data_IF_807262136589
#
_entry.id   IF_807262136589
#
_cell.length_a   1.000
_cell.length_b   1.000
_cell.length_c   1.000
_cell.angle_alpha   90.00
_cell.angle_beta   90.00
_cell.angle_gamma   90.00
#
_symmetry.space_group_name_H-M   'P 1'
#
loop_
_entity.id
_entity.type
_entity.pdbx_description
1 polymer ?
#
# COMPACT_ATOMS: atom_id res chain seq x y z
N UNK A 1 49.28 -44.26 45.68
CA UNK A 1 47.66 -44.51 44.99
C UNK A 1 46.61 -43.67 45.62
N UNK A 2 46.28 -42.64 44.96
CA UNK A 2 45.18 -41.05 44.93
C UNK A 2 44.19 -41.68 44.77
N UNK A 3 43.73 -41.78 45.67
CA UNK A 3 41.93 -41.78 46.14
C UNK A 3 41.40 -40.36 45.46
N UNK A 4 40.72 -40.30 44.67
CA UNK A 4 40.08 -39.09 43.62
C UNK A 4 38.36 -39.15 44.76
N UNK A 5 37.97 -38.97 45.85
CA UNK A 5 36.54 -38.52 46.12
C UNK A 5 35.73 -38.04 45.10
N UNK A 6 35.43 -38.47 44.60
CA UNK A 6 33.58 -37.97 43.26
C UNK A 6 32.54 -38.31 45.10
N UNK A 7 32.78 -36.46 44.91
CA UNK A 7 31.39 -36.46 45.78
C UNK A 7 30.19 -36.24 45.05
N UNK A 8 29.74 -37.43 45.56
CA UNK A 8 28.16 -37.70 45.12
C UNK A 8 27.32 -36.59 45.80
N UNK A 9 26.83 -35.89 44.97
CA UNK A 9 26.03 -34.54 45.18
C UNK A 9 24.60 -35.31 45.87
N UNK A 10 24.33 -34.71 47.03
CA UNK A 10 23.07 -35.07 47.41
C UNK A 10 21.90 -35.45 46.99
N UNK A 11 21.01 -36.32 47.11
CA UNK A 11 19.61 -36.27 45.86
C UNK A 11 18.97 -34.79 46.17
N UNK A 12 18.80 -34.53 47.17
CA UNK A 12 17.94 -33.22 47.57
C UNK A 12 19.06 -32.15 47.15
N UNK A 13 19.87 -31.94 46.79
CA UNK A 13 20.77 -30.93 46.43
C UNK A 13 20.52 -31.18 44.77
N UNK A 14 20.80 -32.10 43.98
CA UNK A 14 20.44 -32.35 42.44
C UNK A 14 18.85 -31.71 41.84
N UNK A 15 17.91 -32.38 42.69
CA UNK A 15 16.29 -32.19 42.54
C UNK A 15 16.34 -30.50 42.51
N UNK A 16 17.20 -29.82 43.67
CA UNK A 16 16.98 -28.71 44.27
C UNK A 16 17.57 -27.67 42.73
N UNK A 17 18.94 -27.96 42.32
CA UNK A 17 19.81 -27.17 41.42
C UNK A 17 18.77 -27.59 40.29
N UNK A 18 18.37 -28.77 39.76
CA UNK A 18 17.61 -28.49 38.53
C UNK A 18 16.33 -27.69 38.47
N UNK A 19 15.45 -27.69 39.50
CA UNK A 19 14.64 -26.87 39.52
C UNK A 19 15.06 -25.39 39.37
N UNK A 20 15.71 -24.91 40.74
CA UNK A 20 16.25 -23.17 40.19
C UNK A 20 16.67 -23.04 38.85
N UNK A 21 17.03 -23.84 38.02
CA UNK A 21 17.55 -23.96 36.84
C UNK A 21 16.62 -23.57 35.81
N UNK A 22 15.82 -24.74 36.22
CA UNK A 22 14.49 -24.84 35.32
C UNK A 22 13.40 -23.56 35.31
N UNK A 23 13.58 -23.26 36.14
CA UNK A 23 12.78 -21.87 36.69
C UNK A 23 13.45 -20.68 36.10
N UNK A 24 14.58 -20.35 36.14
CA UNK A 24 15.48 -19.55 35.52
C UNK A 24 15.13 -19.25 33.96
N UNK A 25 15.04 -20.72 33.48
CA UNK A 25 15.14 -20.72 31.77
C UNK A 25 14.18 -20.26 31.62
N UNK A 26 12.67 -20.98 32.50
CA UNK A 26 11.48 -20.71 31.79
C UNK A 26 11.28 -19.15 32.03
N UNK A 27 11.56 -18.32 33.03
CA UNK A 27 11.28 -17.15 33.31
C UNK A 27 12.63 -16.15 31.92
N UNK A 28 13.70 -16.36 31.74
CA UNK A 28 14.22 -15.64 30.64
C UNK A 28 13.39 -16.22 29.36
N UNK A 29 13.03 -17.04 28.88
CA UNK A 29 12.17 -17.98 27.45
C UNK A 29 10.81 -17.19 27.81
N UNK A 30 10.21 -16.91 28.79
CA UNK A 30 9.53 -15.79 29.29
C UNK A 30 9.12 -14.67 28.63
N UNK A 31 10.21 -14.22 28.82
CA UNK A 31 10.79 -12.59 29.03
C UNK A 31 11.03 -12.42 27.80
N UNK A 32 12.10 -13.10 27.21
CA UNK A 32 12.05 -13.03 25.30
C UNK A 32 10.44 -13.65 24.78
N UNK A 33 9.69 -14.28 25.20
CA UNK A 33 8.90 -14.51 24.43
C UNK A 33 7.90 -13.26 24.27
N UNK A 34 7.69 -12.66 25.58
CA UNK A 34 6.65 -11.31 25.97
C UNK A 34 7.62 -10.31 25.38
N UNK A 35 8.95 -9.89 25.67
CA UNK A 35 9.75 -8.91 24.86
C UNK A 35 9.69 -9.23 23.07
N UNK A 36 9.44 -9.67 22.50
CA UNK A 36 9.12 -10.08 20.91
C UNK A 36 7.97 -9.42 20.42
N UNK A 37 7.14 -9.14 21.32
CA UNK A 37 5.59 -9.26 21.16
C UNK A 37 5.25 -7.68 20.95
N UNK A 38 6.21 -7.03 20.79
CA UNK A 38 5.51 -4.78 21.15
C UNK A 38 5.91 -4.24 20.01
N UNK A 39 6.73 -4.08 19.03
CA UNK A 39 7.03 -3.52 18.43
C UNK A 39 6.48 -3.97 16.85
N UNK A 40 5.27 -4.83 16.61
CA UNK A 40 4.79 -4.74 14.65
C UNK A 40 3.73 -3.80 15.26
N UNK A 41 3.89 -2.47 14.26
CA UNK A 41 2.81 -1.53 13.98
C UNK A 41 1.94 -2.56 13.07
N UNK A 42 0.71 -2.81 14.09
CA UNK A 42 -0.48 -2.71 13.16
C UNK A 42 -0.84 -2.53 12.15
N UNK A 43 -0.68 -2.68 10.81
CA UNK A 43 -1.31 -2.13 10.05
C UNK A 43 -2.93 -2.01 10.13
N UNK A 44 -3.45 -1.21 9.53
CA UNK A 44 -5.04 -0.92 9.82
C UNK A 44 -5.76 -1.72 8.73
N UNK A 45 -6.72 -2.92 9.21
CA UNK A 45 -7.21 -3.70 8.13
C UNK A 45 -8.91 -2.93 7.87
N UNK A 46 -8.38 -2.69 6.46
CA UNK A 46 -9.48 -2.32 5.74
C UNK A 46 -9.97 -2.78 4.63
N UNK A 47 -11.51 -3.19 4.13
CA UNK A 47 -11.91 -3.70 3.27
C UNK A 47 -12.06 -2.71 1.99
N UNK A 48 -11.68 -2.93 0.76
CA UNK A 48 -11.42 -1.89 -0.05
C UNK A 48 -12.01 -2.36 -1.77
N UNK A 49 -13.08 -1.64 -2.31
CA UNK A 49 -13.54 -2.39 -3.16
C UNK A 49 -12.97 -0.89 -4.13
N UNK A 50 -12.26 -1.49 -5.57
CA UNK A 50 -11.74 -1.03 -6.64
C UNK A 50 -12.66 -0.98 -7.45
N UNK A 51 -12.81 0.35 -8.32
CA UNK A 51 -13.70 0.60 -9.43
C UNK A 51 -13.17 1.52 -10.48
N UNK A 52 -12.65 0.89 -11.57
CA UNK A 52 -12.18 1.62 -12.75
C UNK A 52 -13.89 3.13 -12.83
N UNK A 53 -12.40 4.43 -12.97
CA UNK A 53 -13.45 5.33 -13.52
C UNK A 53 -12.95 5.67 -14.50
N UNK A 54 -13.88 5.49 -16.17
CA UNK A 54 -12.75 6.28 -17.41
C UNK A 54 -13.72 7.11 -17.96
N UNK A 55 -13.74 8.62 -18.20
CA UNK A 55 -14.55 9.28 -18.85
C UNK A 55 -14.03 9.15 -20.38
N UNK A 56 -13.28 9.80 -20.64
CA UNK A 56 -12.85 9.58 -22.01
C UNK A 56 -10.87 9.53 -22.08
N UNK A 57 -10.69 8.72 -23.03
CA UNK A 57 -9.38 8.64 -23.59
C UNK A 57 -9.16 9.29 -24.84
N UNK A 58 -8.12 9.79 -24.99
CA UNK A 58 -7.53 10.58 -26.23
C UNK A 58 -6.30 11.03 -26.20
N UNK A 59 -5.79 11.46 -27.26
CA UNK A 59 -4.32 12.12 -27.08
C UNK A 59 -3.22 11.21 -27.62
N UNK A 60 -2.43 11.46 -28.31
CA UNK A 60 -1.39 10.35 -28.66
C UNK A 60 -0.06 10.88 -28.00
N UNK A 61 1.24 9.77 -27.67
CA UNK A 61 2.12 9.84 -26.92
C UNK A 61 3.20 9.21 -27.59
N UNK A 62 4.90 9.99 -27.85
CA UNK A 62 5.61 9.84 -28.60
C UNK A 62 6.74 9.54 -27.01
N UNK A 63 6.59 9.31 -26.45
CA UNK A 63 7.40 8.63 -24.75
C UNK A 63 8.63 10.04 -24.91
N UNK A 64 8.10 11.40 -25.55
CA UNK A 64 9.52 12.22 -25.36
C UNK A 64 8.75 13.49 -24.88
N UNK A 65 7.36 13.40 -24.81
CA UNK A 65 6.88 14.90 -24.36
C UNK A 65 5.62 14.30 -23.30
N UNK A 66 4.97 15.26 -22.24
CA UNK A 66 3.33 14.50 -22.28
C UNK A 66 2.81 14.32 -23.58
N UNK A 67 1.34 13.39 -23.28
CA UNK A 67 0.70 13.38 -24.31
C UNK A 67 -0.18 14.67 -25.19
N UNK A 68 -0.35 14.84 -26.08
CA UNK A 68 -0.67 16.47 -26.63
C UNK A 68 -2.36 15.79 -26.63
N UNK A 69 -2.91 16.80 -26.39
CA UNK A 69 -4.72 16.60 -26.29
C UNK A 69 -5.46 18.20 -27.29
N UNK A 70 -6.58 17.85 -27.81
CA UNK A 70 -6.86 19.23 -27.92
C UNK A 70 -7.65 20.02 -26.98
N UNK A 71 -7.97 20.79 -27.69
CA UNK A 71 -7.85 22.67 -26.44
C UNK A 71 -9.05 22.24 -25.47
N UNK A 72 -8.80 22.29 -24.72
CA UNK A 72 -9.90 22.13 -23.08
C UNK A 72 -10.69 20.84 -22.79
N UNK A 73 -9.58 19.38 -23.60
CA UNK A 73 -9.97 18.69 -23.12
C UNK A 73 -9.24 18.10 -21.33
N UNK A 74 -10.49 17.97 -20.99
CA UNK A 74 -10.35 17.53 -19.46
C UNK A 74 -10.97 15.70 -19.30
N UNK A 75 -10.13 15.24 -18.27
CA UNK A 75 -11.15 13.67 -18.08
C UNK A 75 -10.41 13.17 -16.73
N UNK A 76 -11.69 12.88 -15.60
CA UNK A 76 -11.35 12.23 -14.39
C UNK A 76 -11.23 10.65 -14.67
N UNK A 77 -10.16 10.41 -15.26
CA UNK A 77 -9.40 9.14 -15.35
C UNK A 77 -8.61 8.87 -13.92
N UNK A 78 -9.54 7.48 -13.71
CA UNK A 78 -8.54 6.74 -12.19
C UNK A 78 -9.06 5.64 -12.28
N UNK A 79 -8.53 5.33 -10.74
CA UNK A 79 -9.05 4.27 -10.02
C UNK A 79 -9.90 4.49 -8.68
N UNK A 80 -11.15 4.48 -8.49
CA UNK A 80 -11.74 4.71 -7.15
C UNK A 80 -11.89 3.54 -6.12
N UNK A 81 -11.66 3.46 -5.41
CA UNK A 81 -11.72 2.99 -3.77
C UNK A 81 -12.84 3.19 -2.98
N UNK A 82 -13.55 2.38 -2.44
CA UNK A 82 -14.71 2.45 -1.51
C UNK A 82 -14.18 1.84 -0.59
N UNK A 83 -14.21 2.19 0.60
CA UNK A 83 -14.33 1.87 2.45
C UNK A 83 -15.40 0.80 2.34
N UNK A 84 -15.29 -0.52 2.38
CA UNK A 84 -16.60 -1.46 2.59
C UNK A 84 -16.74 -1.80 3.97
N UNK A 85 -15.75 -1.56 4.80
CA UNK A 85 -15.21 -1.34 6.05
C UNK A 85 -14.00 -1.43 7.01
N UNK A 86 -13.69 -2.04 8.57
CA UNK A 86 -12.49 -1.85 8.67
C UNK A 86 -12.10 -1.25 9.58
N UNK A 87 -10.74 -0.56 9.88
CA UNK A 87 -10.04 0.37 10.13
C UNK A 87 -9.69 1.95 9.72
N UNK A 88 -10.27 3.05 9.90
CA UNK A 88 -9.52 3.99 9.26
C UNK A 88 -8.38 4.10 8.60
N UNK A 89 -8.10 5.11 7.92
CA UNK A 89 -6.51 4.86 7.57
C UNK A 89 -6.09 6.54 6.88
N UNK A 90 -5.19 7.08 7.13
CA UNK A 90 -5.04 8.05 6.17
C UNK A 90 -4.49 7.92 4.74
N UNK A 91 -4.96 8.62 3.75
CA UNK A 91 -3.98 8.56 2.47
C UNK A 91 -2.55 9.58 2.51
N UNK A 92 -2.36 9.75 3.17
CA UNK A 92 -1.21 10.86 3.41
C UNK A 92 -0.05 9.42 3.47
N UNK A 93 -0.30 8.41 4.28
CA UNK A 93 0.60 6.75 4.44
C UNK A 93 0.63 5.68 4.12
N UNK A 94 -0.32 6.08 2.87
CA UNK A 94 -0.49 4.85 2.20
C UNK A 94 0.18 4.94 0.90
N UNK A 95 0.65 3.85 0.38
CA UNK A 95 1.32 3.48 -0.70
C UNK A 95 0.09 1.98 -1.75
N UNK A 96 0.07 2.95 -3.43
CA UNK A 96 -0.57 1.75 -3.69
C UNK A 96 0.32 1.32 -5.08
N UNK A 97 0.54 -0.15 -4.44
CA UNK A 97 1.03 -0.80 -6.07
C UNK A 97 -0.08 -1.28 -6.82
N UNK A 98 0.18 -1.64 -8.57
CA UNK A 98 -0.45 -2.25 -9.24
C UNK A 98 0.21 -3.18 -10.20
N UNK A 99 0.09 -4.04 -10.22
CA UNK A 99 1.00 -5.60 -10.76
C UNK A 99 -0.02 -5.76 -11.98
N UNK A 100 0.81 -5.92 -13.15
CA UNK A 100 -0.10 -6.59 -14.31
C UNK A 100 1.11 -6.83 -14.70
N UNK A 101 1.23 -8.49 -14.96
CA UNK A 101 1.37 -9.34 -15.92
C UNK A 101 3.23 -9.17 -15.40
N UNK A 102 3.32 -9.44 -14.19
CA UNK A 102 4.17 -9.25 -13.44
C UNK A 102 5.37 -8.10 -13.24
N UNK A 103 5.13 -7.02 -13.82
CA UNK A 103 5.47 -5.50 -13.83
C UNK A 103 4.59 -4.95 -12.62
N UNK A 104 5.39 -4.32 -12.04
CA UNK A 104 4.39 -3.66 -10.61
C UNK A 104 4.83 -2.11 -10.90
N UNK A 105 3.86 -1.44 -10.68
CA UNK A 105 4.34 0.29 -10.73
C UNK A 105 3.87 0.63 -9.07
N UNK A 106 4.37 1.57 -8.56
CA UNK A 106 4.23 2.31 -7.33
C UNK A 106 4.03 3.15 -7.09
N UNK A 107 2.98 3.57 -6.31
CA UNK A 107 2.39 5.23 -6.04
C UNK A 107 2.56 5.39 -5.05
N UNK A 108 3.44 6.45 -4.06
CA UNK A 108 3.36 6.28 -2.61
C UNK A 108 2.21 8.22 -2.60
N UNK A 109 1.47 8.45 -1.12
CA UNK A 109 1.16 9.61 -0.81
C UNK A 109 2.25 11.05 -1.10
N UNK A 110 3.37 10.66 -1.01
CA UNK A 110 4.27 11.57 -1.50
C UNK A 110 4.28 12.35 -3.18
N UNK A 111 3.94 11.35 -3.59
CA UNK A 111 3.97 11.98 -5.13
C UNK A 111 2.88 12.95 -5.99
N UNK A 112 3.76 13.64 -6.43
CA UNK A 112 3.14 15.53 -7.05
C UNK A 112 3.01 14.72 -8.81
N UNK A 113 1.74 15.35 -8.91
CA UNK A 113 1.62 15.55 -10.00
C UNK A 113 2.40 15.86 -11.20
N UNK A 114 2.54 15.99 -12.66
CA UNK A 114 3.20 16.48 -12.78
C UNK A 114 2.51 18.48 -13.41
N UNK A 115 3.36 18.92 -14.13
CA UNK A 115 2.94 20.40 -14.29
C UNK A 115 1.95 20.55 -15.27
N UNK A 116 1.62 19.15 -16.21
CA UNK A 116 0.86 19.12 -17.42
C UNK A 116 0.23 17.96 -17.41
N UNK A 117 -0.87 18.12 -17.21
CA UNK A 117 -2.09 16.99 -16.60
C UNK A 117 -3.31 17.15 -17.43
N UNK A 118 -4.19 15.99 -18.03
CA UNK A 118 -5.25 16.09 -18.21
C UNK A 118 -6.39 16.24 -17.72
N UNK A 119 -6.40 16.01 -16.21
CA UNK A 119 -6.92 16.87 -15.23
C UNK A 119 -7.64 17.44 -14.88
N UNK A 120 -9.51 17.59 -14.77
CA UNK A 120 -9.65 19.48 -15.00
C UNK A 120 -9.11 20.06 -13.19
N UNK A 121 -8.94 21.21 -13.43
CA UNK A 121 -8.38 22.21 -12.75
C UNK A 121 -9.04 22.29 -11.25
N UNK A 122 -8.08 21.71 -10.23
CA UNK A 122 -9.04 22.01 -8.01
C UNK A 122 -9.69 20.29 -8.47
N UNK A 123 -9.31 20.06 -8.50
CA UNK A 123 -10.02 18.25 -7.78
C UNK A 123 -9.18 17.58 -7.70
N UNK A 124 -7.44 17.74 -7.48
CA UNK A 124 -6.50 17.48 -6.74
C UNK A 124 -5.75 18.24 -5.86
N UNK A 125 -5.22 18.16 -4.82
CA UNK A 125 -4.17 18.85 -4.16
C UNK A 125 -2.89 18.98 -4.18
N UNK A 126 -2.92 18.48 -5.83
CA UNK A 126 -1.60 18.22 -6.45
C UNK A 126 -1.29 16.82 -6.51
N UNK A 127 -1.60 15.93 -5.36
CA UNK A 127 -0.98 14.61 -5.66
C UNK A 127 -2.16 13.60 -6.02
N UNK A 128 -1.71 12.25 -6.11
CA UNK A 128 -2.95 11.35 -7.21
C UNK A 128 -4.14 10.75 -6.12
N UNK A 129 -3.91 11.05 -4.92
CA UNK A 129 -5.06 10.33 -3.74
C UNK A 129 -5.57 11.41 -3.92
N UNK A 130 -6.67 11.43 -3.69
CA UNK A 130 -7.93 12.22 -3.63
C UNK A 130 -9.13 11.98 -2.93
N UNK A 131 -9.72 12.37 -1.59
CA UNK A 131 -11.08 11.51 -0.69
C UNK A 131 -12.14 12.20 -1.74
N UNK A 132 -13.17 11.18 -2.49
CA UNK A 132 -13.97 12.06 -3.11
C UNK A 132 -15.65 11.55 -2.32
N UNK A 133 -16.46 12.51 -2.62
CA UNK A 133 -17.99 12.08 -2.47
C UNK A 133 -17.88 12.07 -1.09
N UNK A 134 -17.20 12.75 -0.36
CA UNK A 134 -17.30 13.03 1.41
C UNK A 134 -17.13 14.69 1.71
N UNK A 135 -18.16 15.12 2.76
CA UNK A 135 -18.69 16.68 3.14
C UNK A 135 -17.30 16.92 4.15
N UNK A 136 -16.45 16.17 4.39
CA UNK A 136 -14.97 16.60 4.68
C UNK A 136 -13.75 16.58 3.91
N UNK A 137 -13.25 17.56 4.30
CA UNK A 137 -11.95 17.75 2.90
C UNK A 137 -10.59 17.44 4.37
N UNK A 138 -11.00 16.39 4.85
CA UNK A 138 -9.87 15.21 5.34
C UNK A 138 -9.04 14.29 4.36
N UNK A 139 -8.05 13.96 4.80
CA UNK A 139 -7.57 12.95 3.95
C UNK A 139 -7.48 11.64 4.64
N UNK A 140 -8.76 11.26 5.58
CA UNK A 140 -9.04 10.15 6.44
C UNK A 140 -10.03 9.45 5.29
N UNK A 141 -9.82 8.12 5.38
CA UNK A 141 -10.95 7.34 4.91
C UNK A 141 -11.58 6.70 5.67
N UNK A 142 -12.83 6.96 6.40
CA UNK A 142 -13.45 5.87 6.54
C UNK A 142 -14.38 5.04 6.53
N UNK A 143 -15.08 4.06 6.79
CA UNK A 143 -16.15 3.02 6.03
C UNK A 143 -17.29 4.15 5.81
N UNK A 144 -17.30 3.43 4.41
CA UNK A 144 -18.14 4.80 3.68
C UNK A 144 -17.43 5.28 2.75
N UNK A 145 -16.78 5.86 3.35
CA UNK A 145 -15.93 7.17 2.37
C UNK A 145 -15.24 6.62 0.77
N UNK A 146 -15.38 7.09 0.05
CA UNK A 146 -14.18 6.87 -1.34
C UNK A 146 -13.59 7.81 -1.33
N UNK A 147 -12.35 7.39 -1.95
CA UNK A 147 -11.06 7.94 -2.44
C UNK A 147 -10.64 8.05 -3.75
N UNK A 148 -10.17 8.92 -4.85
CA UNK A 148 -10.02 8.68 -5.89
C UNK A 148 -7.81 8.50 -6.27
N UNK A 149 -7.69 7.91 -6.89
CA UNK A 149 -5.98 7.21 -7.54
C UNK A 149 -6.39 7.77 -8.60
N UNK A 150 -6.03 9.14 -9.34
CA UNK A 150 -6.40 9.41 -10.46
C UNK A 150 -4.88 9.39 -11.34
N UNK A 151 -5.17 9.27 -12.55
CA UNK A 151 -4.46 9.34 -13.74
C UNK A 151 -4.21 10.81 -13.76
N UNK A 152 -2.50 10.50 -14.14
CA UNK A 152 -2.29 12.43 -14.97
C UNK A 152 -2.93 13.13 -15.85
N UNK A 153 -2.74 11.34 -16.88
CA UNK A 153 -2.74 11.58 -18.61
C UNK A 153 -3.52 10.21 -18.71
N UNK A 154 -3.41 10.29 -20.20
CA UNK A 154 -4.30 9.31 -20.90
C UNK A 154 -3.66 9.02 -22.52
N UNK A 155 -3.78 8.20 -23.04
CA UNK A 155 -3.11 8.48 -24.63
C UNK A 155 -3.48 7.03 -25.21
N UNK A 156 -3.86 7.15 -26.61
CA UNK A 156 -4.30 6.05 -27.49
C UNK A 156 -2.81 5.40 -28.38
N UNK A 157 -2.19 4.34 -28.27
CA UNK A 157 -1.66 4.40 -29.55
C UNK A 157 -2.08 2.76 -29.67
N UNK A 158 -1.52 2.42 -31.46
CA UNK A 158 -2.11 1.64 -31.75
C UNK A 158 -3.62 0.70 -31.62
N UNK A 159 -4.14 1.72 -31.45
CA UNK A 159 -5.78 1.31 -31.00
C UNK A 159 -5.92 0.50 -30.00
N UNK A 160 -5.09 0.31 -28.75
CA UNK A 160 -5.01 0.39 -27.32
C UNK A 160 -5.34 1.29 -26.62
N UNK A 161 -6.01 1.87 -25.26
CA UNK A 161 -6.10 2.88 -24.64
C UNK A 161 -4.84 2.62 -23.25
N UNK A 162 -4.63 3.87 -22.98
CA UNK A 162 -3.77 3.93 -21.85
C UNK A 162 -3.64 5.05 -20.93
N UNK A 163 -3.80 4.76 -19.19
CA UNK A 163 -3.90 5.48 -18.39
C UNK A 163 -2.47 5.58 -18.11
N UNK A 164 -1.70 6.80 -17.72
CA UNK A 164 -0.53 7.17 -17.62
C UNK A 164 -0.61 7.45 -15.93
N UNK A 165 0.56 7.56 -15.65
CA UNK A 165 1.30 7.83 -14.12
C UNK A 165 2.64 8.62 -14.15
N UNK A 166 2.51 9.65 -13.85
CA UNK A 166 4.00 10.44 -14.42
C UNK A 166 4.66 10.28 -12.79
N UNK A 167 5.82 10.21 -12.40
CA UNK A 167 6.67 10.32 -11.13
C UNK A 167 8.08 10.84 -11.99
N UNK A 168 8.73 11.35 -11.02
CA UNK A 168 10.30 12.59 -10.89
C UNK A 168 10.75 10.85 -11.63
N UNK A 169 10.90 9.89 -11.15
CA UNK A 169 11.69 8.78 -11.70
C UNK A 169 11.39 7.89 -12.72
N UNK A 170 10.02 8.28 -13.25
CA UNK A 170 9.67 7.24 -14.62
C UNK A 170 8.30 7.64 -14.81
N UNK A 171 7.57 6.41 -15.31
CA UNK A 171 6.46 6.56 -15.78
C UNK A 171 5.19 4.91 -15.40
N UNK A 172 4.97 4.83 -14.86
CA UNK A 172 3.78 3.69 -14.98
C UNK A 172 2.91 4.11 -16.00
N UNK A 173 2.38 2.86 -16.76
CA UNK A 173 1.30 3.12 -17.26
C UNK A 173 -0.41 1.70 -17.19
N UNK A 174 -1.20 2.31 -17.23
CA UNK A 174 -2.17 1.17 -17.28
C UNK A 174 -2.84 0.85 -18.40
N UNK A 175 -3.25 0.14 -19.33
CA UNK A 175 -3.69 -0.87 -20.26
C UNK A 175 -4.90 -1.29 -20.21
N UNK A 176 -5.85 -0.31 -20.78
CA UNK A 176 -7.26 -0.55 -20.89
C UNK A 176 -7.82 -1.87 -21.21
N UNK A 177 -8.41 -2.68 -20.77
CA UNK A 177 -8.63 -4.16 -20.90
C UNK A 177 -8.13 -5.33 -20.36
N UNK A 178 -7.08 -4.39 -19.27
CA UNK A 178 -6.21 -5.88 -18.82
C UNK A 178 -6.97 -5.91 -17.42
N UNK A 179 -6.13 -7.22 -16.51
CA UNK A 179 -6.45 -7.53 -15.36
C UNK A 179 -4.66 -6.91 -14.24
N UNK A 180 -5.32 -5.97 -13.63
CA UNK A 180 -4.50 -5.69 -12.59
C UNK A 180 -4.97 -6.13 -11.21
N UNK A 181 -3.72 -6.51 -10.66
CA UNK A 181 -3.81 -6.46 -8.79
C UNK A 181 -3.57 -5.47 -8.07
N UNK A 182 -3.81 -5.00 -7.15
CA UNK A 182 -3.72 -3.96 -6.54
C UNK A 182 -3.13 -4.52 -5.00
N UNK A 183 -2.28 -3.33 -4.14
CA UNK A 183 -2.14 -3.72 -2.80
C UNK A 183 -1.93 -2.52 -2.22
N UNK A 184 -2.79 -2.12 -1.59
CA UNK A 184 -2.26 -0.92 -0.41
C UNK A 184 -1.52 -1.07 0.50
N UNK A 185 -0.54 -0.71 0.80
CA UNK A 185 0.14 -0.86 1.89
C UNK A 185 0.32 0.19 2.71
N UNK A 186 0.49 0.47 4.24
CA UNK A 186 0.66 1.09 5.16
C UNK A 186 2.19 1.32 4.58
N UNK A 187 2.05 3.09 5.15
CA UNK A 187 3.90 3.14 4.80
C UNK A 187 4.61 2.69 6.64
N UNK A 188 3.50 3.15 7.32
CA UNK A 188 4.08 2.99 8.77
C UNK A 188 4.59 1.91 9.50
N UNK A 189 3.40 0.62 8.73
CA UNK A 189 3.91 -1.09 9.10
C UNK A 189 4.58 -1.48 7.62
N UNK A 190 4.87 -1.19 6.67
CA UNK A 190 5.41 -1.91 5.44
C UNK A 190 4.12 -2.62 4.84
N UNK A 191 2.88 -2.99 5.66
CA UNK A 191 1.98 -3.86 5.47
C UNK A 191 0.98 -3.63 4.96
N UNK A 192 0.35 -4.90 3.86
CA UNK A 192 -0.47 -4.41 2.96
C UNK A 192 -2.07 -4.37 4.09
N UNK A 193 -2.85 -2.99 3.39
CA UNK A 193 -3.97 -2.47 4.39
C UNK A 193 -5.12 -3.33 3.80
N UNK A 194 -4.64 -3.57 2.63
CA UNK A 194 -5.76 -3.80 1.86
C UNK A 194 -5.27 -4.49 -0.09
N UNK A 195 -5.58 -5.86 -0.40
CA UNK A 195 -5.17 -6.66 -2.03
C UNK A 195 -6.48 -7.14 -2.34
N UNK A 196 -6.60 -6.85 -3.80
CA UNK A 196 -7.58 -7.34 -4.81
C UNK A 196 -6.69 -7.36 -6.07
N UNK A 197 -8.20 -7.70 -6.90
CA UNK A 197 -7.88 -7.62 -8.68
C UNK A 197 -8.85 -6.89 -9.15
N UNK A 198 -8.95 -6.31 -9.89
CA UNK A 198 -10.29 -5.11 -10.83
C UNK A 198 -9.71 -5.81 -12.46
N UNK A 199 -10.25 -5.04 -12.91
CA UNK A 199 -9.96 -5.59 -14.67
C UNK A 199 -10.40 -4.00 -14.85
N UNK A 200 -9.59 -3.69 -15.35
CA UNK A 200 -8.73 -1.86 -16.31
C UNK A 200 -9.86 -1.45 -17.16
N UNK A 201 -11.40 -1.22 -17.06
CA UNK A 201 -12.57 -1.02 -18.01
C UNK A 201 -12.84 0.04 -17.81
#
# INVERSE_FOLDING_TARGET
MKYICNDAVSPVIGVLLMLVVTIIIAAIVSAFAGGLSSDESKAPQASLEARVLIENITGTWDFTNPPTYPAGFEARNGIQFEHKGGDPFSLNDITIQLENQGVTMISSAGDKLPSSTCLPSGITDGGYFVKVGSTTNDKIIESGDKFMFYADNCYRNEGKEFLLWTFETGYGYGTIGEFYKYKIIDQRSSKPISTGEFLLK
#
